data_IF_218288660444
#
_entry.id   IF_218288660444
#
_cell.length_a   1.000
_cell.length_b   1.000
_cell.length_c   1.000
_cell.angle_alpha   90.00
_cell.angle_beta   90.00
_cell.angle_gamma   90.00
#
_symmetry.space_group_name_H-M   'P 1'
#
loop_
_entity.id
_entity.type
_entity.pdbx_description
1 polymer ?
#
# COMPACT_ATOMS: atom_id res chain seq x y z
N UNK A 1 7.79 14.14 0.74
CA UNK A 1 7.15 13.07 1.61
C UNK A 1 7.14 13.99 3.41
N UNK A 2 8.52 14.55 3.54
CA UNK A 2 8.47 14.88 5.52
C UNK A 2 7.46 15.63 6.28
N UNK A 3 6.63 16.74 5.26
CA UNK A 3 5.49 16.88 6.27
C UNK A 3 4.41 16.55 6.07
N UNK A 4 4.09 15.19 5.08
CA UNK A 4 2.58 14.32 5.07
C UNK A 4 2.68 13.80 5.96
N UNK A 5 4.43 12.93 6.29
CA UNK A 5 4.45 11.86 7.09
C UNK A 5 5.69 11.95 7.91
N UNK A 6 5.32 12.90 9.11
CA UNK A 6 6.12 13.51 10.06
C UNK A 6 6.94 12.70 11.06
N UNK A 7 6.97 11.34 10.82
CA UNK A 7 7.09 9.94 11.69
C UNK A 7 8.13 9.14 11.00
N UNK A 8 9.33 9.04 10.86
CA UNK A 8 10.60 8.85 10.19
C UNK A 8 10.15 6.93 10.19
N UNK A 9 9.55 6.28 11.42
CA UNK A 9 9.23 4.83 11.22
C UNK A 9 8.59 4.55 9.92
N UNK A 10 7.09 5.86 10.05
CA UNK A 10 6.29 5.46 9.31
C UNK A 10 6.79 5.83 7.63
N UNK A 11 7.55 6.59 7.76
CA UNK A 11 8.41 6.99 5.79
C UNK A 11 8.70 5.86 5.63
N UNK A 12 9.79 5.11 6.51
CA UNK A 12 10.61 4.08 5.99
C UNK A 12 9.67 2.83 5.59
N UNK A 13 8.06 2.47 5.83
CA UNK A 13 7.54 2.05 5.56
C UNK A 13 7.22 2.46 4.32
N UNK A 14 6.46 3.74 3.75
CA UNK A 14 6.33 3.98 2.96
C UNK A 14 7.21 4.51 1.59
N UNK A 15 8.47 4.28 2.13
CA UNK A 15 9.39 4.13 1.12
C UNK A 15 9.85 2.92 0.27
N UNK A 16 9.59 2.07 0.92
CA UNK A 16 9.43 0.33 0.59
C UNK A 16 8.38 0.55 -0.53
N UNK A 17 9.11 -0.81 -1.55
CA UNK A 17 7.38 -0.90 -2.82
C UNK A 17 6.25 -1.03 -2.01
N UNK A 18 5.43 -0.31 -2.10
CA UNK A 18 3.93 -0.31 -1.82
C UNK A 18 3.25 -2.04 -2.44
N UNK A 19 2.20 -2.52 -1.60
CA UNK A 19 1.91 -4.52 -1.75
C UNK A 19 0.15 -3.68 -1.82
N UNK A 20 -0.26 -4.38 -3.03
CA UNK A 20 -1.62 -4.43 -3.36
C UNK A 20 -1.79 -5.08 -3.85
N UNK A 21 -3.48 -5.65 -3.73
CA UNK A 21 -4.39 -6.74 -4.36
C UNK A 21 -5.01 -5.97 -5.43
N UNK A 22 -4.03 -5.62 -6.47
CA UNK A 22 -4.91 -5.06 -7.88
C UNK A 22 -6.15 -5.55 -8.52
N UNK A 23 -5.97 -6.91 -8.51
CA UNK A 23 -7.20 -8.25 -9.05
C UNK A 23 -8.35 -8.39 -7.73
N UNK A 24 -8.26 -8.21 -6.83
CA UNK A 24 -8.95 -8.20 -5.88
C UNK A 24 -10.07 -7.21 -5.56
N UNK A 25 -10.03 -6.02 -5.79
CA UNK A 25 -10.17 -4.74 -5.31
C UNK A 25 -10.97 -4.53 -6.72
N UNK A 26 -12.80 -5.01 -6.65
CA UNK A 26 -13.08 -5.60 -8.12
C UNK A 26 -14.61 -4.22 -8.51
N UNK A 27 -15.21 -4.09 -7.20
CA UNK A 27 -16.06 -3.48 -6.65
C UNK A 27 -16.05 -3.05 -5.05
N UNK A 28 -17.20 -2.17 -4.84
CA UNK A 28 -17.34 -1.21 -3.38
C UNK A 28 -17.18 -1.92 -2.60
N UNK A 29 -18.04 -2.95 -2.74
CA UNK A 29 -18.30 -4.03 -1.26
C UNK A 29 -17.02 -4.47 -1.05
N UNK A 30 -15.88 -4.66 -1.74
CA UNK A 30 -14.43 -5.16 -1.47
C UNK A 30 -14.17 -4.39 -0.75
N UNK A 31 -14.03 -2.85 -0.97
CA UNK A 31 -13.24 -1.63 -0.37
C UNK A 31 -14.39 -1.51 1.39
N UNK A 32 -15.30 -2.17 1.32
CA UNK A 32 -15.69 -1.76 2.77
C UNK A 32 -15.34 -3.14 3.38
N UNK A 33 -14.71 -3.88 3.22
CA UNK A 33 -13.89 -4.94 3.94
C UNK A 33 -12.90 -4.91 5.01
N UNK A 34 -12.91 -5.17 6.29
CA UNK A 34 -12.22 -4.65 7.73
C UNK A 34 -10.51 -5.69 7.49
N UNK A 35 -10.69 -6.09 6.76
CA UNK A 35 -9.24 -7.54 6.75
C UNK A 35 -8.40 -7.04 5.21
N UNK A 36 -6.99 -6.81 5.47
CA UNK A 36 -6.35 -7.89 4.79
C UNK A 36 -6.94 -8.99 3.66
N UNK A 37 -7.28 -9.30 2.63
CA UNK A 37 -7.52 -10.24 1.48
C UNK A 37 -6.58 -11.21 2.25
N UNK A 38 -6.72 -12.52 1.38
CA UNK A 38 -6.02 -13.82 1.77
C UNK A 38 -4.84 -13.52 0.71
N UNK A 39 -3.57 -14.31 0.81
CA UNK A 39 -2.22 -13.88 0.22
C UNK A 39 -2.57 -14.03 -1.47
N UNK A 40 -3.20 -15.10 -1.64
CA UNK A 40 -3.24 -15.31 -2.78
C UNK A 40 -4.00 -15.05 -3.45
N UNK A 41 -4.41 -13.81 -3.03
CA UNK A 41 -5.40 -12.86 -4.14
C UNK A 41 -4.07 -11.72 -4.00
N UNK A 42 -2.72 -11.86 -4.27
CA UNK A 42 -1.57 -10.75 -4.69
C UNK A 42 -1.10 -10.81 -5.56
N UNK A 43 -1.26 -12.26 -6.11
CA UNK A 43 -0.58 -12.73 -7.42
C UNK A 43 -0.51 -11.84 -8.39
N UNK A 44 0.56 -11.45 -8.98
CA UNK A 44 0.71 -10.62 -10.21
C UNK A 44 0.56 -11.48 -11.77
N UNK A 45 -0.52 -10.77 -11.93
CA UNK A 45 -0.44 -11.41 -13.72
C UNK A 45 0.67 -11.27 -14.70
N UNK A 46 1.19 -10.04 -14.39
CA UNK A 46 2.65 -9.09 -14.85
C UNK A 46 3.77 -10.16 -15.12
N UNK A 47 4.22 -10.59 -13.71
CA UNK A 47 5.28 -11.62 -13.57
C UNK A 47 4.72 -13.30 -13.04
N UNK A 48 3.79 -13.46 -13.05
CA UNK A 48 2.94 -15.21 -12.86
C UNK A 48 3.41 -15.44 -11.68
N UNK A 49 3.94 -14.49 -10.79
CA UNK A 49 3.87 -15.16 -9.17
C UNK A 49 3.30 -14.12 -8.18
N UNK A 50 3.29 -15.22 -7.29
CA UNK A 50 3.02 -15.05 -6.09
C UNK A 50 3.46 -13.77 -5.28
N UNK A 51 3.06 -12.86 -4.65
CA UNK A 51 3.52 -11.98 -3.49
C UNK A 51 4.80 -12.73 -2.29
N UNK A 52 5.80 -12.57 -2.32
CA UNK A 52 6.64 -12.89 -1.32
C UNK A 52 6.00 -12.57 0.38
N UNK A 53 6.13 -14.01 0.60
CA UNK A 53 5.86 -13.54 2.37
C UNK A 53 6.57 -12.23 3.04
N UNK A 54 7.56 -12.01 2.93
CA UNK A 54 8.43 -10.56 3.36
C UNK A 54 7.47 -9.26 2.74
N UNK A 55 6.99 -9.81 1.50
CA UNK A 55 5.72 -8.36 1.12
C UNK A 55 4.52 -8.33 1.61
N UNK A 56 3.98 -9.65 1.91
CA UNK A 56 2.61 -9.81 2.78
C UNK A 56 2.65 -9.26 4.59
N UNK A 57 4.04 -9.77 4.68
CA UNK A 57 4.09 -9.47 6.14
C UNK A 57 4.52 -8.02 6.21
N UNK A 58 4.81 -6.93 4.95
CA UNK A 58 5.08 -6.10 4.96
C UNK A 58 3.64 -5.07 4.92
N UNK A 59 2.86 -5.46 4.27
CA UNK A 59 1.69 -4.96 4.03
C UNK A 59 0.71 -5.11 5.06
N UNK A 60 0.66 -5.90 6.28
CA UNK A 60 0.35 -6.54 7.55
C UNK A 60 1.37 -5.09 8.44
N UNK A 61 2.03 -5.57 8.00
CA UNK A 61 2.96 -4.15 9.39
C UNK A 61 2.30 -2.92 8.72
N UNK A 62 2.02 -2.19 7.46
CA UNK A 62 1.48 -0.92 7.33
C UNK A 62 0.25 -1.15 7.77
N UNK A 63 -0.74 -1.90 7.42
CA UNK A 63 -2.42 -2.21 7.97
C UNK A 63 -2.12 -1.66 9.33
N UNK A 64 -1.59 -2.17 10.37
CA UNK A 64 -1.28 -2.10 11.46
C UNK A 64 -0.63 -1.12 11.86
N UNK A 65 0.56 -0.32 10.91
CA UNK A 65 0.90 0.89 11.90
C UNK A 65 0.63 1.88 11.42
N UNK A 66 -0.63 2.19 10.71
CA UNK A 66 -1.43 3.13 10.79
C UNK A 66 -3.13 2.80 10.94
N UNK A 67 -3.49 1.81 11.41
CA UNK A 67 -4.38 1.88 12.05
C UNK A 67 -5.34 1.62 11.34
N UNK A 68 -5.31 0.67 10.09
CA UNK A 68 -6.51 0.60 9.28
C UNK A 68 -7.73 -0.19 9.43
N UNK A 69 -8.63 0.37 9.23
CA UNK A 69 -9.78 -0.03 9.42
C UNK A 69 -10.38 -0.49 8.05
N UNK A 70 -10.43 -0.09 6.91
CA UNK A 70 -10.75 -0.75 5.92
C UNK A 70 -9.84 -1.07 4.06
N UNK A 71 -10.31 -1.84 3.64
CA UNK A 71 -9.40 -1.49 2.58
C UNK A 71 -9.38 -0.36 1.57
N UNK A 72 -10.34 -0.03 1.77
CA UNK A 72 -10.35 1.52 0.78
C UNK A 72 -9.58 2.84 2.23
N UNK A 73 -9.81 2.16 3.31
CA UNK A 73 -8.71 3.41 3.94
C UNK A 73 -6.97 2.76 3.31
N UNK A 74 -6.86 1.45 3.33
CA UNK A 74 -6.06 1.04 2.81
C UNK A 74 -5.83 1.06 0.92
N UNK A 75 -6.59 1.64 0.19
CA UNK A 75 -6.54 2.23 -1.07
C UNK A 75 -6.00 3.72 -0.98
N UNK A 76 -6.74 4.46 -0.23
CA UNK A 76 -6.02 5.95 -0.12
C UNK A 76 -4.58 6.31 0.55
N UNK A 77 -4.27 5.48 1.58
CA UNK A 77 -3.18 5.82 1.87
C UNK A 77 -2.01 5.17 0.47
N UNK A 78 -2.30 3.74 0.02
CA UNK A 78 -1.31 3.14 -1.32
C UNK A 78 -0.84 4.42 -1.85
N UNK A 79 -2.69 5.26 -2.28
CA UNK A 79 -2.20 6.51 -3.74
C UNK A 79 -2.10 7.56 -3.55
N UNK A 80 -2.23 7.96 -1.92
CA UNK A 80 -1.20 9.21 -1.42
C UNK A 80 -0.04 8.92 -1.17
N UNK A 81 0.55 7.94 -1.34
CA UNK A 81 1.92 7.37 -0.99
C UNK A 81 2.48 7.33 -2.58
N UNK A 82 1.69 6.74 -3.34
CA UNK A 82 2.50 6.66 -4.58
C UNK A 82 2.34 8.42 -5.53
N UNK A 83 1.39 9.17 -4.99
CA UNK A 83 1.56 10.81 -5.67
C UNK A 83 2.10 11.59 -4.90
N UNK A 84 2.70 11.15 -3.38
CA UNK A 84 3.39 12.35 -2.90
C UNK A 84 5.02 11.61 -3.20
N UNK A 85 5.35 10.72 -3.70
CA UNK A 85 6.51 10.33 -3.89
C UNK A 85 6.90 10.72 -5.46
N UNK A 86 5.85 10.54 -6.21
CA UNK A 86 6.20 10.72 -7.22
C UNK A 86 6.29 12.64 -7.58
N UNK A 87 5.12 13.37 -6.75
CA UNK A 87 5.16 14.72 -6.46
C UNK A 87 7.29 14.95 -5.57
N UNK A 88 7.76 14.48 -4.91
CA UNK A 88 9.06 14.57 -4.22
C UNK A 88 9.58 14.56 -5.61
N UNK A 89 9.82 13.29 -6.16
CA UNK A 89 10.68 13.40 -7.63
C UNK A 89 10.70 14.48 -8.64
N UNK A 90 9.42 15.23 -9.00
CA UNK A 90 9.49 16.01 -10.58
C UNK A 90 9.55 17.62 -9.27
N UNK A 91 9.65 17.76 -7.90
CA UNK A 91 10.01 18.77 -7.67
C UNK A 91 11.66 18.65 -7.63
N UNK A 92 12.47 17.70 -7.13
CA UNK A 92 13.99 17.52 -6.98
C UNK A 92 14.54 17.97 -8.49
N UNK A 93 13.52 17.88 -9.73
CA UNK A 93 14.53 17.74 -10.94
C UNK A 93 13.82 18.61 -11.38
N UNK A 94 13.47 20.04 -10.82
CA UNK A 94 12.99 21.19 -11.62
C UNK A 94 14.00 22.47 -11.60
#
# INVERSE_FOLDING_TARGET
>A
MTSMFPDDDSRQLLLRKGVYPYTYISNWEVLEETSLPPRETFYSDLTLEHISEADFNHAHTVWRRFNIGTMMEYTLLYLKTDIVLLADVFESYR
#
